data_IF_304060887101
#
_entry.id   IF_304060887101
#
_cell.length_a   1.000
_cell.length_b   1.000
_cell.length_c   1.000
_cell.angle_alpha   90.00
_cell.angle_beta   90.00
_cell.angle_gamma   90.00
#
_symmetry.space_group_name_H-M   'P 1'
#
loop_
_entity.id
_entity.type
_entity.pdbx_description
1 polymer ?
#
# COMPACT_ATOMS: atom_id res chain seq x y z
N UNK A 1 -3.77 14.26 13.42
CA UNK A 1 -3.38 12.93 13.08
C UNK A 1 -4.72 11.77 11.96
N UNK A 2 -3.82 10.28 11.44
CA UNK A 2 -4.21 9.80 10.74
C UNK A 2 -4.95 8.42 11.06
N UNK A 3 -6.48 8.79 10.70
CA UNK A 3 -7.08 7.43 11.51
C UNK A 3 -6.50 6.37 10.14
N UNK A 4 -6.37 5.64 11.09
CA UNK A 4 -5.63 4.21 10.60
C UNK A 4 -6.82 2.82 10.31
N UNK A 5 -7.28 2.58 9.18
CA UNK A 5 -8.34 1.61 9.51
C UNK A 5 -7.60 -0.02 8.86
N UNK A 6 -8.28 -0.86 9.59
CA UNK A 6 -7.32 -2.64 8.77
C UNK A 6 -8.30 -2.71 7.38
N UNK A 7 -7.35 -3.48 6.38
CA UNK A 7 -7.66 -3.64 5.28
C UNK A 7 -9.26 -4.84 5.62
N UNK A 8 -10.30 -4.49 4.86
CA UNK A 8 -11.76 -5.03 5.05
C UNK A 8 -11.66 -6.56 5.01
N UNK A 9 -12.18 -7.39 5.70
CA UNK A 9 -12.05 -9.08 5.79
C UNK A 9 -12.51 -9.49 4.50
N UNK A 10 -13.18 -8.99 3.59
CA UNK A 10 -14.01 -9.46 2.16
C UNK A 10 -12.98 -9.36 1.25
N UNK A 11 -12.08 -8.64 1.40
CA UNK A 11 -10.44 -8.76 0.45
C UNK A 11 -9.39 -9.69 1.23
N UNK A 12 -9.34 -10.87 0.07
CA UNK A 12 -8.50 -11.88 0.91
C UNK A 12 -6.75 -11.36 0.54
N UNK A 13 -6.42 -11.44 1.70
CA UNK A 13 -4.72 -11.31 1.43
C UNK A 13 -4.16 -12.31 0.81
N UNK A 14 -3.01 -12.14 -0.46
CA UNK A 14 -2.48 -13.47 -1.03
C UNK A 14 -1.63 -13.59 0.37
N UNK A 15 -2.26 -15.27 0.54
CA UNK A 15 -0.79 -15.95 1.70
C UNK A 15 0.43 -16.60 0.87
N UNK A 16 1.37 -15.92 1.50
CA UNK A 16 2.67 -16.74 0.72
C UNK A 16 2.83 -17.76 0.89
N UNK A 17 2.08 -19.12 1.48
CA UNK A 17 2.02 -20.29 1.74
C UNK A 17 1.08 -20.85 0.44
N UNK A 18 0.46 -20.58 -0.66
CA UNK A 18 -0.33 -20.65 -1.23
C UNK A 18 0.55 -20.84 -2.85
N UNK A 19 1.41 -20.25 -2.88
CA UNK A 19 2.47 -19.79 -3.94
C UNK A 19 3.42 -20.95 -3.83
N UNK A 20 3.79 -21.66 -2.67
CA UNK A 20 4.62 -22.69 -2.71
C UNK A 20 4.25 -23.73 -3.46
N UNK A 21 4.62 -24.01 -4.90
CA UNK A 21 4.49 -24.86 -5.59
C UNK A 21 5.36 -25.59 -5.58
N UNK A 22 5.65 -27.02 -5.33
CA UNK A 22 6.20 -28.42 -5.25
C UNK A 22 7.99 -27.32 -4.16
N UNK A 23 7.57 -26.82 -3.21
CA UNK A 23 8.80 -26.44 -2.32
C UNK A 23 9.06 -25.25 -3.30
N UNK A 24 8.91 -24.84 -4.73
CA UNK A 24 9.35 -23.62 -5.32
C UNK A 24 8.43 -22.59 -5.30
N UNK A 25 8.71 -21.38 -4.55
CA UNK A 25 8.11 -20.17 -4.75
C UNK A 25 8.15 -19.37 -6.11
N UNK A 26 6.90 -19.47 -6.70
CA UNK A 26 6.33 -18.84 -7.65
C UNK A 26 6.24 -17.51 -7.49
N UNK A 27 6.91 -16.78 -7.95
CA UNK A 27 7.04 -15.35 -7.77
C UNK A 27 6.07 -14.36 -8.49
N UNK A 28 5.76 -14.89 -9.73
CA UNK A 28 5.02 -14.40 -10.56
C UNK A 28 3.58 -14.29 -10.62
N UNK A 29 3.13 -15.36 -9.72
CA UNK A 29 1.97 -15.87 -9.40
C UNK A 29 1.42 -15.21 -8.15
N UNK A 30 2.32 -14.96 -7.29
CA UNK A 30 2.50 -14.28 -6.05
C UNK A 30 2.44 -12.71 -6.20
N UNK A 31 3.07 -12.18 -6.96
CA UNK A 31 3.39 -10.39 -7.52
C UNK A 31 1.95 -9.84 -8.18
N UNK A 32 1.59 -11.14 -8.73
CA UNK A 32 0.11 -10.68 -9.60
C UNK A 32 -1.26 -11.00 -8.43
N UNK A 33 -0.76 -11.23 -7.96
CA UNK A 33 -2.15 -11.55 -6.57
C UNK A 33 -2.06 -10.15 -5.89
N UNK A 34 -1.11 -10.07 -5.06
CA UNK A 34 -0.80 -8.81 -4.95
C UNK A 34 -1.52 -7.65 -5.73
N UNK A 35 -0.88 -7.01 -6.90
CA UNK A 35 -1.33 -6.22 -7.39
C UNK A 35 -2.81 -6.48 -7.65
N UNK A 36 -3.42 -7.85 -7.98
CA UNK A 36 -5.40 -7.93 -8.01
C UNK A 36 -5.45 -6.86 -6.60
N UNK A 37 -4.81 -7.76 -5.18
CA UNK A 37 -5.66 -7.35 -4.19
C UNK A 37 -5.38 -5.80 -4.01
N UNK A 38 -4.01 -4.82 -4.31
CA UNK A 38 -4.12 -3.22 -4.35
C UNK A 38 -5.20 -3.16 -4.98
N UNK A 39 -5.42 -3.67 -6.91
CA UNK A 39 -6.26 -2.60 -7.47
C UNK A 39 -8.16 -3.31 -7.21
N UNK A 40 -7.99 -4.06 -6.43
CA UNK A 40 -9.32 -4.58 -5.50
C UNK A 40 -10.04 -3.40 -4.31
N UNK A 41 -8.95 -3.31 -3.25
CA UNK A 41 -8.84 -2.59 -2.39
C UNK A 41 -8.49 -0.82 -3.15
N UNK A 42 -8.10 -0.23 -4.22
CA UNK A 42 -8.05 1.22 -4.64
C UNK A 42 -9.45 0.80 -5.30
N UNK A 43 -10.02 0.25 -5.91
CA UNK A 43 -11.28 0.12 -6.36
C UNK A 43 -12.63 0.74 -5.67
N UNK A 44 -12.41 -0.70 -4.26
CA UNK A 44 -13.53 -0.01 -3.23
C UNK A 44 -13.44 1.30 -2.77
N UNK A 45 -12.05 1.74 -2.39
CA UNK A 45 -11.51 3.21 -1.70
C UNK A 45 -12.18 3.85 -2.92
N UNK A 46 -12.06 3.86 -3.93
CA UNK A 46 -12.47 4.98 -4.96
C UNK A 46 -13.92 5.02 -4.85
N UNK A 47 -14.70 3.52 -5.01
CA UNK A 47 -16.34 3.69 -4.74
C UNK A 47 -16.67 4.38 -3.36
N UNK A 48 -16.17 4.04 -2.88
CA UNK A 48 -16.47 4.80 -1.29
C UNK A 48 -16.17 6.46 -1.14
N UNK A 49 -14.97 6.70 -1.71
CA UNK A 49 -14.85 8.42 -1.20
C UNK A 49 -13.77 8.50 -2.47
N UNK A 50 -14.22 9.53 -3.77
CA UNK A 50 -13.85 10.45 -4.69
C UNK A 50 -12.44 11.53 -3.93
N UNK A 51 -11.08 10.94 -4.57
CA UNK A 51 -10.91 12.84 -3.95
C UNK A 51 -9.19 12.69 -4.06
N UNK A 52 -8.56 13.33 -3.37
CA UNK A 52 -6.42 13.43 -4.30
C UNK A 52 -6.02 12.24 -3.72
N UNK A 53 -5.09 11.50 -4.48
CA UNK A 53 -4.66 10.53 -4.09
C UNK A 53 -5.06 9.62 -3.51
N UNK A 54 -6.23 9.21 -3.43
CA UNK A 54 -7.29 8.18 -2.85
C UNK A 54 -6.54 7.23 -3.56
N UNK A 55 -6.43 5.85 -3.25
CA UNK A 55 -5.80 4.94 -4.16
C UNK A 55 -4.50 4.70 -4.06
N UNK A 56 -3.53 5.68 -3.74
CA UNK A 56 -2.47 5.54 -3.61
C UNK A 56 -1.72 5.16 -2.92
N UNK A 57 -0.29 4.17 -2.92
CA UNK A 57 0.28 3.25 -1.75
C UNK A 57 1.45 4.16 -1.52
N UNK A 58 1.66 4.21 0.02
CA UNK A 58 2.81 5.12 0.50
C UNK A 58 3.36 3.83 1.07
N UNK A 59 4.62 3.18 0.76
CA UNK A 59 5.71 2.76 1.83
C UNK A 59 6.81 3.40 2.26
N UNK A 60 6.81 2.86 3.55
CA UNK A 60 7.47 3.49 5.00
C UNK A 60 8.81 1.96 5.23
N UNK A 61 10.11 2.53 5.13
CA UNK A 61 10.90 1.60 5.11
C UNK A 61 11.08 0.49 6.75
N UNK A 62 10.58 -0.25 6.85
CA UNK A 62 10.75 -0.74 8.00
C UNK A 62 11.89 -2.09 8.18
N UNK A 63 12.44 -2.29 8.59
CA UNK A 63 13.74 -3.83 8.98
C UNK A 63 14.25 -3.72 7.57
N UNK A 64 14.06 -4.68 7.44
CA UNK A 64 14.53 -5.64 5.64
C UNK A 64 13.36 -5.43 4.68
N UNK A 65 12.46 -4.99 5.04
CA UNK A 65 11.32 -4.90 4.05
C UNK A 65 10.41 -3.34 4.27
N UNK A 66 9.35 -3.01 4.36
CA UNK A 66 8.31 -1.97 3.78
C UNK A 66 7.01 -2.18 4.76
N UNK A 67 6.08 -1.36 5.42
CA UNK A 67 5.21 -1.09 5.81
C UNK A 67 4.07 0.01 4.99
N UNK A 68 3.51 -0.45 4.53
CA UNK A 68 2.09 0.15 3.15
C UNK A 68 0.97 0.40 3.71
N UNK A 69 1.00 1.24 3.31
CA UNK A 69 -0.71 1.96 3.58
C UNK A 69 -1.27 2.67 2.19
N UNK A 70 -2.31 2.68 2.16
CA UNK A 70 -3.09 3.00 0.85
C UNK A 70 -4.48 3.96 1.21
N UNK A 71 -3.96 5.23 0.60
CA UNK A 71 -4.67 6.21 1.02
C UNK A 71 -6.63 6.53 0.99
N UNK A 72 -6.75 6.63 1.71
CA UNK A 72 -8.71 6.32 2.33
C UNK A 72 -8.98 7.69 1.47
N UNK A 73 -8.25 8.86 2.30
CA UNK A 73 -9.27 10.02 2.30
C UNK A 73 -7.83 11.04 2.80
N UNK A 74 -8.12 12.03 1.86
CA UNK A 74 -6.88 13.41 2.40
C UNK A 74 -7.59 14.34 3.31
N UNK A 75 -9.17 14.30 3.66
CA UNK A 75 -9.11 15.53 4.69
C UNK A 75 -10.56 14.98 4.81
N UNK A 76 -11.14 14.46 6.11
CA UNK A 76 -9.95 13.72 7.13
C UNK A 76 -8.56 12.80 6.47
N UNK A 77 -7.40 13.17 6.78
CA UNK A 77 -6.84 11.95 6.31
C UNK A 77 -7.11 10.75 7.19
N UNK A 78 -6.88 9.60 5.96
CA UNK A 78 -7.26 8.46 6.38
C UNK A 78 -6.70 7.18 5.65
N UNK A 79 -5.66 6.34 6.35
CA UNK A 79 -5.30 5.17 5.38
C UNK A 79 -6.01 3.79 5.80
N UNK A 80 -5.65 3.21 4.74
CA UNK A 80 -5.54 1.75 5.45
C UNK A 80 -4.37 0.88 5.37
N UNK A 81 -4.45 0.17 6.35
CA UNK A 81 -2.85 -0.84 6.15
C UNK A 81 -3.04 -1.59 5.33
N UNK A 82 -1.80 -1.71 4.34
CA UNK A 82 -1.56 -2.58 3.63
C UNK A 82 -0.94 -4.16 4.00
N UNK A 83 -1.39 -5.06 4.42
CA UNK A 83 -1.39 -6.26 5.65
C UNK A 83 -0.08 -7.09 3.87
N UNK A 84 0.69 -6.79 3.47
CA UNK A 84 1.53 -7.48 2.00
C UNK A 84 3.08 -7.53 2.69
N UNK A 85 3.56 -8.36 2.29
CA UNK A 85 4.94 -8.31 2.68
C UNK A 85 4.74 -9.46 4.05
N UNK A 86 5.35 -8.72 4.96
CA UNK A 86 5.44 -9.02 6.48
C UNK A 86 4.50 -8.39 7.10
N UNK A 87 3.34 -7.47 6.53
CA UNK A 87 2.39 -6.77 7.71
C UNK A 87 2.90 -5.89 8.33
N UNK A 88 4.11 -5.18 8.24
CA UNK A 88 5.14 -4.38 8.95
C UNK A 88 3.48 -3.09 9.42
N UNK A 89 3.98 -2.75 10.68
CA UNK A 89 3.21 -1.09 11.19
C UNK A 89 4.12 0.00 11.23
N UNK A 90 4.15 0.82 10.96
CA UNK A 90 5.14 1.89 11.43
C UNK A 90 4.68 2.99 12.57
N UNK A 91 5.46 3.19 13.28
CA UNK A 91 4.80 2.88 14.95
C UNK A 91 4.55 4.55 14.54
N UNK A 92 4.89 5.20 13.72
CA UNK A 92 4.51 6.65 13.67
C UNK A 92 3.25 7.37 12.87
N UNK A 93 2.57 6.46 12.38
CA UNK A 93 1.72 6.68 10.96
C UNK A 93 0.70 7.27 11.61
N UNK A 94 0.04 6.86 12.63
CA UNK A 94 -0.76 7.78 13.48
C UNK A 94 -0.87 9.49 13.82
N UNK A 95 0.37 9.81 13.92
CA UNK A 95 1.38 11.12 13.72
C UNK A 95 1.15 12.18 12.65
N UNK A 96 1.08 11.20 11.36
CA UNK A 96 1.37 11.55 10.42
C UNK A 96 0.45 12.72 9.58
N UNK A 97 0.38 13.41 9.19
CA UNK A 97 -0.06 14.49 8.69
C UNK A 97 -0.92 14.67 6.92
N UNK A 98 -1.89 15.24 6.38
CA UNK A 98 -2.00 15.30 4.79
C UNK A 98 -1.23 15.42 4.32
N UNK A 99 -0.11 16.47 4.70
CA UNK A 99 0.89 17.24 4.08
C UNK A 99 2.58 16.16 4.06
N UNK A 100 2.16 15.35 5.06
CA UNK A 100 3.92 14.47 5.10
C UNK A 100 3.45 12.96 3.84
N UNK A 101 2.23 12.74 4.33
CA UNK A 101 1.41 12.01 3.25
C UNK A 101 1.79 12.25 1.50
N UNK A 102 1.48 13.19 1.31
CA UNK A 102 1.57 14.26 0.05
C UNK A 102 3.50 14.13 -0.21
N UNK A 103 3.86 14.66 0.53
CA UNK A 103 5.42 15.02 0.26
C UNK A 103 6.10 13.65 0.39
N UNK A 104 5.46 12.61 0.81
CA UNK A 104 5.87 10.90 0.36
C UNK A 104 5.28 10.51 -0.78
N UNK A 105 4.19 10.22 -1.48
CA UNK A 105 4.04 10.53 -2.86
C UNK A 105 5.02 11.47 -3.98
N UNK A 106 5.05 12.35 -3.38
CA UNK A 106 5.28 13.50 -4.37
C UNK A 106 6.94 12.84 -4.38
N UNK A 107 7.58 12.21 -3.28
CA UNK A 107 9.13 11.79 -3.35
C UNK A 107 9.10 10.35 -4.22
N UNK A 108 8.23 9.84 -4.17
CA UNK A 108 7.84 8.34 -4.96
C UNK A 108 7.78 8.75 -6.33
N UNK A 109 7.11 9.60 -6.37
CA UNK A 109 6.59 10.04 -8.24
C UNK A 109 7.85 10.46 -8.74
N UNK A 110 9.03 11.38 -7.76
CA UNK A 110 10.29 11.71 -8.38
C UNK A 110 10.84 11.14 -8.71
N UNK A 111 11.07 10.03 -7.71
CA UNK A 111 11.97 8.69 -7.80
C UNK A 111 11.61 7.96 -9.15
N UNK A 112 10.46 7.54 -8.96
CA UNK A 112 9.90 6.67 -10.10
C UNK A 112 10.02 7.13 -11.95
N UNK A 113 10.19 8.88 -11.53
CA UNK A 113 10.54 10.06 -12.81
C UNK A 113 12.28 9.95 -13.28
N UNK A 114 12.82 9.65 -11.98
CA UNK A 114 13.99 9.68 -12.10
C UNK A 114 14.30 8.44 -12.82
N UNK A 115 14.34 7.14 -12.44
CA UNK A 115 14.50 5.60 -12.80
C UNK A 115 14.13 5.29 -14.25
N UNK A 116 12.67 5.74 -14.59
CA UNK A 116 12.25 5.83 -15.72
C UNK A 116 12.75 6.15 -16.91
N UNK A 117 13.89 7.54 -16.80
CA UNK A 117 13.98 8.02 -17.90
C UNK A 117 15.76 7.45 -18.03
N UNK A 118 15.86 6.39 -17.26
CA UNK A 118 17.27 5.84 -16.91
C UNK A 118 17.49 4.59 -17.67
N UNK A 119 15.96 3.98 -17.67
CA UNK A 119 15.65 2.52 -18.86
C UNK A 119 15.69 3.09 -20.26
#
# INVERSE_FOLDING_TARGET
MATIFRAPESIKVPSFSKYLVNGKFDREAHAKAEETYLAELKAMLLKRKKGKNVGEVVQFPCADSYAQYMVASMRPLELVHVPLGDAWDYPYISRLTATDIQAKIDQQQALNKLFKKGS
#
